data_IF_578494531577
#
_entry.id   IF_578494531577
#
_cell.length_a   1.000
_cell.length_b   1.000
_cell.length_c   1.000
_cell.angle_alpha   90.00
_cell.angle_beta   90.00
_cell.angle_gamma   90.00
#
_symmetry.space_group_name_H-M   'P 1'
#
loop_
_entity.id
_entity.type
_entity.pdbx_description
1 polymer ?
#
# COMPACT_ATOMS: atom_id res chain seq x y z
N UNK A 1 13.92 -19.95 -16.68
CA UNK A 1 13.95 -19.16 -18.14
C UNK A 1 13.60 -17.61 -17.63
N UNK A 2 14.70 -16.98 -18.60
CA UNK A 2 14.49 -15.84 -18.77
C UNK A 2 13.20 -15.60 -19.68
N UNK A 3 12.74 -14.49 -18.92
CA UNK A 3 11.45 -13.34 -19.80
C UNK A 3 12.16 -12.51 -20.56
N UNK A 4 11.34 -12.86 -21.59
CA UNK A 4 11.69 -11.64 -22.59
C UNK A 4 11.39 -10.60 -22.12
N UNK A 5 12.32 -8.91 -21.96
CA UNK A 5 11.77 -7.66 -22.27
C UNK A 5 10.37 -7.45 -22.93
N UNK A 6 9.89 -8.26 -23.95
CA UNK A 6 8.71 -8.11 -24.99
C UNK A 6 7.39 -8.66 -23.42
N UNK A 7 7.67 -9.30 -22.71
CA UNK A 7 6.45 -9.90 -22.13
C UNK A 7 5.59 -9.21 -21.19
N UNK A 8 6.46 -7.79 -20.83
CA UNK A 8 5.55 -6.83 -20.36
C UNK A 8 5.11 -5.56 -21.30
N UNK A 9 5.74 -5.73 -22.63
CA UNK A 9 5.54 -4.32 -23.14
C UNK A 9 3.82 -3.62 -23.33
N UNK A 10 3.19 -4.69 -23.86
CA UNK A 10 1.51 -4.59 -24.16
C UNK A 10 0.86 -4.98 -22.46
N UNK A 11 1.34 -4.95 -21.07
CA UNK A 11 1.16 -5.39 -19.94
C UNK A 11 0.51 -3.97 -18.91
N UNK A 12 -0.56 -3.61 -18.24
CA UNK A 12 -0.99 -2.40 -17.86
C UNK A 12 -0.95 -2.97 -16.41
N UNK A 13 -0.70 -2.04 -15.30
CA UNK A 13 -0.41 -2.21 -14.14
C UNK A 13 -1.06 -1.28 -13.05
N UNK A 14 -2.06 -1.15 -11.87
CA UNK A 14 -2.80 -0.53 -11.27
C UNK A 14 -2.18 -0.50 -10.03
N UNK A 15 -1.43 0.36 -9.93
CA UNK A 15 -0.72 0.87 -8.24
C UNK A 15 -2.21 1.76 -7.53
N UNK A 16 -2.47 1.11 -6.34
CA UNK A 16 -3.88 1.52 -5.67
C UNK A 16 -3.12 1.49 -4.36
N UNK A 17 -3.41 3.01 -3.85
CA UNK A 17 -2.60 3.05 -2.78
C UNK A 17 -3.05 3.97 -1.88
N UNK A 18 -2.60 4.39 -1.21
CA UNK A 18 -2.67 6.30 -0.11
C UNK A 18 -1.29 6.97 -0.46
N UNK A 19 -0.94 7.71 0.70
CA UNK A 19 0.63 8.52 0.20
C UNK A 19 1.42 7.98 -0.31
N UNK A 20 2.01 6.81 0.31
CA UNK A 20 3.27 6.13 -0.30
C UNK A 20 3.16 5.85 -1.47
N UNK A 21 1.77 5.79 -1.99
CA UNK A 21 1.67 5.30 -3.29
C UNK A 21 1.32 6.50 -4.03
N UNK A 22 1.05 7.37 -3.87
CA UNK A 22 1.01 8.70 -4.34
C UNK A 22 2.47 9.68 -4.56
N UNK A 23 2.94 9.01 -3.90
CA UNK A 23 4.91 10.10 -3.64
C UNK A 23 4.86 10.95 -2.77
N UNK A 24 3.69 10.53 -1.50
CA UNK A 24 4.19 12.01 -0.30
C UNK A 24 5.63 11.87 0.04
N UNK A 25 6.15 13.39 0.24
CA UNK A 25 7.72 12.85 0.56
C UNK A 25 7.65 13.76 2.02
N UNK A 26 6.61 14.14 2.79
CA UNK A 26 6.10 14.76 3.59
C UNK A 26 6.77 16.54 3.86
N UNK A 27 7.12 16.88 2.87
CA UNK A 27 7.57 18.21 2.21
C UNK A 27 6.80 19.10 1.30
N UNK A 28 5.70 18.50 0.58
CA UNK A 28 5.11 19.49 0.06
C UNK A 28 5.76 19.80 -1.58
N UNK A 29 6.75 19.04 -1.67
CA UNK A 29 7.14 18.60 -3.09
C UNK A 29 7.32 17.11 -3.87
N UNK A 30 6.13 16.59 -3.21
CA UNK A 30 6.28 14.78 -3.41
C UNK A 30 5.48 15.00 -4.96
N UNK A 31 4.88 13.53 -4.90
CA UNK A 31 4.26 13.64 -6.10
C UNK A 31 4.32 12.34 -6.76
N UNK A 32 3.25 11.72 -7.72
CA UNK A 32 3.59 10.77 -8.70
C UNK A 32 5.08 10.18 -9.21
N UNK A 33 5.51 11.42 -9.84
CA UNK A 33 6.82 11.86 -10.29
C UNK A 33 7.74 10.72 -9.39
N UNK A 34 8.09 11.27 -8.07
CA UNK A 34 9.21 10.29 -7.39
C UNK A 34 8.49 8.99 -6.59
N UNK A 35 7.39 8.75 -7.15
CA UNK A 35 6.30 7.42 -6.38
C UNK A 35 7.69 6.27 -6.51
N UNK A 36 7.59 5.29 -6.04
CA UNK A 36 8.02 4.25 -6.34
C UNK A 36 7.37 3.45 -7.66
N UNK A 37 6.13 3.86 -7.89
CA UNK A 37 5.94 3.35 -9.41
C UNK A 37 6.46 4.13 -10.48
N UNK A 38 7.15 4.91 -10.47
CA UNK A 38 7.67 5.89 -11.36
C UNK A 38 9.34 4.12 -11.46
N UNK A 39 9.65 4.36 -10.13
CA UNK A 39 10.89 3.24 -10.17
C UNK A 39 10.64 1.56 -10.67
N UNK A 40 9.31 1.32 -10.52
CA UNK A 40 9.01 0.38 -11.17
C UNK A 40 8.58 0.34 -12.96
N UNK A 41 7.91 1.64 -13.03
CA UNK A 41 8.09 1.69 -14.80
C UNK A 41 9.29 1.47 -15.25
N UNK A 42 10.62 2.06 -14.80
CA UNK A 42 11.54 2.24 -15.29
C UNK A 42 12.30 0.84 -15.26
N UNK A 43 12.43 0.02 -14.44
CA UNK A 43 12.97 -1.60 -13.95
C UNK A 43 12.64 -2.30 -14.70
N UNK A 44 11.14 -2.12 -14.84
CA UNK A 44 10.16 -3.28 -15.86
C UNK A 44 9.26 -2.30 -17.09
N UNK A 45 9.23 -3.01 -18.55
CA UNK A 45 8.93 -2.07 -19.72
C UNK A 45 7.67 -2.34 -19.53
N UNK A 46 6.64 -1.91 -18.65
CA UNK A 46 4.99 -1.80 -18.38
C UNK A 46 4.52 -0.62 -19.75
N UNK A 47 3.80 -1.53 -20.62
CA UNK A 47 3.15 -0.27 -21.29
C UNK A 47 2.82 0.75 -20.82
N UNK A 48 2.02 0.69 -19.58
CA UNK A 48 1.89 2.41 -18.77
C UNK A 48 2.02 1.12 -16.95
N UNK A 49 2.18 1.92 -16.04
CA UNK A 49 1.67 1.83 -14.75
C UNK A 49 1.36 3.40 -14.01
N UNK A 50 0.11 2.91 -13.53
CA UNK A 50 -1.23 4.02 -13.43
C UNK A 50 -1.15 3.78 -11.53
N UNK A 51 -1.03 4.99 -11.33
CA UNK A 51 -1.03 5.60 -9.89
C UNK A 51 -1.76 5.94 -9.52
N UNK A 52 -3.09 5.38 -8.58
CA UNK A 52 -4.34 5.65 -8.35
C UNK A 52 -3.75 5.86 -6.03
N UNK A 53 -2.72 6.56 -5.85
CA UNK A 53 -2.56 6.90 -4.88
C UNK A 53 -3.06 8.19 -4.22
N UNK A 54 -3.88 8.14 -3.47
CA UNK A 54 -4.39 9.19 -2.38
C UNK A 54 -4.10 9.47 -0.73
N UNK A 55 -3.50 10.63 -0.58
CA UNK A 55 -2.85 10.76 0.45
C UNK A 55 -3.83 11.07 1.76
N UNK A 56 -3.31 10.20 2.65
CA UNK A 56 -4.26 9.86 3.82
C UNK A 56 -5.09 8.91 3.75
N UNK A 57 -5.85 8.54 2.82
CA UNK A 57 -6.62 7.62 2.17
C UNK A 57 -6.54 6.19 2.99
N UNK A 58 -7.82 5.80 3.82
CA UNK A 58 -7.83 4.40 4.88
C UNK A 58 -8.12 3.23 4.02
N UNK A 59 -8.28 1.89 4.33
CA UNK A 59 -8.86 0.89 3.75
C UNK A 59 -10.19 1.11 3.82
N UNK A 60 -10.73 1.61 5.36
CA UNK A 60 -11.88 1.56 5.82
C UNK A 60 -12.52 2.90 5.31
N UNK A 61 -13.85 3.02 5.23
CA UNK A 61 -14.95 4.40 5.37
C UNK A 61 -14.76 4.89 6.82
N UNK A 62 -15.16 6.21 6.39
CA UNK A 62 -14.68 6.70 8.10
C UNK A 62 -15.48 8.18 7.69
N UNK A 63 -15.81 8.57 8.59
CA UNK A 63 -17.20 10.14 8.49
C UNK A 63 -16.41 11.38 8.04
N UNK A 64 -15.19 11.69 8.29
CA UNK A 64 -14.11 12.52 8.37
C UNK A 64 -13.50 12.75 6.62
N UNK A 65 -13.81 11.47 5.76
CA UNK A 65 -13.24 11.41 3.99
C UNK A 65 -14.56 10.66 3.59
N UNK A 66 -14.25 10.93 2.06
CA UNK A 66 -15.14 10.15 1.29
C UNK A 66 -14.21 9.42 0.11
N UNK A 67 -12.94 9.12 0.37
CA UNK A 67 -11.97 8.92 -0.24
C UNK A 67 -11.41 7.46 -0.32
N UNK A 68 -11.82 6.79 1.16
CA UNK A 68 -11.31 5.45 1.41
C UNK A 68 -11.29 4.60 0.35
N UNK A 69 -10.44 3.47 0.34
CA UNK A 69 -10.45 2.54 -0.36
C UNK A 69 -11.38 1.58 -0.82
N UNK A 70 -12.51 1.54 -0.24
CA UNK A 70 -13.91 1.13 -0.60
C UNK A 70 -14.54 1.79 -1.42
N UNK A 71 -14.71 3.24 -1.00
CA UNK A 71 -15.57 4.43 -2.04
C UNK A 71 -14.85 4.52 -3.23
N UNK A 72 -13.01 4.21 -3.67
CA UNK A 72 -12.75 4.14 -4.85
C UNK A 72 -12.31 2.86 -5.48
N UNK A 73 -12.42 1.79 -5.09
CA UNK A 73 -11.71 1.10 -5.86
C UNK A 73 -11.93 0.54 -7.24
N UNK A 74 -13.38 0.84 -7.31
CA UNK A 74 -14.22 0.49 -8.93
C UNK A 74 -13.71 1.55 -9.33
N UNK A 75 -13.44 2.82 -9.38
CA UNK A 75 -13.26 3.51 -10.26
C UNK A 75 -11.59 3.36 -11.05
N UNK A 76 -10.84 2.29 -10.88
CA UNK A 76 -9.74 2.00 -11.59
C UNK A 76 -10.12 1.49 -12.82
N UNK A 77 -9.46 1.60 -14.32
CA UNK A 77 -9.52 1.16 -14.67
C UNK A 77 -9.43 -0.53 -14.92
N UNK A 78 -10.34 -1.53 -15.62
CA UNK A 78 -10.26 -2.63 -15.62
C UNK A 78 -9.54 -3.47 -17.00
N UNK A 79 -8.98 -2.43 -17.75
CA UNK A 79 -8.12 -2.95 -18.40
C UNK A 79 -6.35 -3.65 -18.16
N UNK A 80 -6.07 -3.24 -16.83
CA UNK A 80 -5.20 -4.01 -16.22
C UNK A 80 -4.66 -4.99 -16.31
N UNK A 81 -3.72 -5.45 -16.54
CA UNK A 81 -3.28 -7.01 -16.48
C UNK A 81 -2.98 -7.05 -15.19
N UNK A 82 -2.57 -6.54 -14.03
CA UNK A 82 -1.78 -6.51 -12.56
C UNK A 82 -2.62 -5.54 -11.89
N UNK A 83 -2.60 -5.93 -10.65
CA UNK A 83 -3.01 -4.89 -9.88
C UNK A 83 -2.54 -4.78 -8.40
N UNK A 84 -1.97 -4.16 -7.61
CA UNK A 84 -1.00 -3.99 -6.82
C UNK A 84 -1.80 -2.85 -5.97
N UNK A 85 -2.23 -3.85 -4.61
CA UNK A 85 -2.98 -2.37 -3.68
C UNK A 85 -1.69 -2.24 -2.30
N UNK A 86 -0.99 -1.11 -2.18
CA UNK A 86 -0.50 -0.86 -0.36
C UNK A 86 -0.93 -0.05 -0.08
N UNK A 87 -1.38 -0.20 1.32
CA UNK A 87 -1.82 0.37 2.64
C UNK A 87 -1.84 -0.13 3.91
N UNK A 88 -2.68 1.02 4.37
CA UNK A 88 -3.17 -0.05 6.15
C UNK A 88 -2.94 1.02 6.94
N UNK A 89 -1.52 2.06 6.73
CA UNK A 89 -0.78 2.39 8.28
C UNK A 89 -2.02 3.92 8.43
N UNK A 90 -2.68 4.04 7.83
CA UNK A 90 -3.86 5.15 7.94
C UNK A 90 -5.05 4.63 9.20
N UNK A 91 -5.22 3.60 8.70
CA UNK A 91 -6.15 2.77 9.42
C UNK A 91 -5.70 2.81 10.95
N UNK A 92 -4.43 2.05 11.06
CA UNK A 92 -3.63 1.95 12.46
C UNK A 92 -3.72 3.56 13.02
N UNK A 93 -3.32 4.71 12.42
CA UNK A 93 -2.86 5.80 12.85
C UNK A 93 -4.24 6.84 13.03
N UNK A 94 -5.29 6.41 12.42
CA UNK A 94 -6.77 7.08 12.95
C UNK A 94 -7.54 6.16 13.54
N UNK A 95 -7.05 5.24 14.56
CA UNK A 95 -8.35 4.09 15.18
C UNK A 95 -9.28 3.71 14.94
N UNK A 96 -8.80 2.74 13.44
CA UNK A 96 -10.01 2.18 12.63
C UNK A 96 -10.17 1.53 13.60
N UNK A 97 -11.31 0.54 14.05
CA UNK A 97 -11.36 -1.00 14.92
C UNK A 97 -10.91 -2.06 13.80
N UNK A 98 -10.18 -2.88 14.33
CA UNK A 98 -9.66 -4.24 13.71
C UNK A 98 -11.13 -4.38 13.11
N UNK A 99 -11.71 -5.13 13.55
CA UNK A 99 -13.15 -5.72 13.32
C UNK A 99 -13.11 -7.64 13.44
N UNK A 100 -13.70 -8.10 13.41
CA UNK A 100 -14.01 -9.38 13.13
C UNK A 100 -13.32 -9.93 11.62
N UNK A 101 -12.59 -10.68 12.20
CA UNK A 101 -12.09 -11.45 10.94
C UNK A 101 -12.79 -11.39 9.31
N UNK A 102 -14.04 -12.08 9.54
CA UNK A 102 -15.05 -12.32 8.55
C UNK A 102 -16.51 -11.26 8.47
N UNK A 103 -16.19 -9.98 9.06
CA UNK A 103 -16.88 -8.88 8.88
C UNK A 103 -17.00 -8.79 7.92
N UNK A 104 -18.16 -7.83 7.29
CA UNK A 104 -18.24 -7.11 5.79
C UNK A 104 -18.59 -5.81 6.33
N UNK A 105 -18.83 -5.12 7.85
CA UNK A 105 -18.78 -3.66 7.90
C UNK A 105 -17.70 -2.64 7.84
N UNK A 106 -17.84 -2.43 6.38
CA UNK A 106 -16.73 -1.50 5.87
C UNK A 106 -15.86 -0.45 6.57
N UNK A 107 -16.89 -0.12 8.06
CA UNK A 107 -16.14 1.23 8.89
C UNK A 107 -15.12 0.18 9.71
N UNK A 108 -14.81 -1.28 9.93
CA UNK A 108 -13.84 -1.98 10.54
C UNK A 108 -12.86 -2.08 9.30
N UNK A 109 -11.41 -2.52 9.86
CA UNK A 109 -10.94 -2.63 9.02
C UNK A 109 -11.01 -4.22 8.10
N UNK A 110 -10.95 -5.19 8.92
CA UNK A 110 -11.15 -6.69 8.50
C UNK A 110 -12.78 -6.51 7.48
N UNK A 111 -13.49 -5.62 7.54
CA UNK A 111 -14.83 -6.07 6.78
C UNK A 111 -14.65 -4.83 5.97
N UNK A 112 -13.45 -3.56 5.68
CA UNK A 112 -13.02 -3.09 4.37
C UNK A 112 -12.50 -3.88 3.67
N UNK A 113 -11.28 -4.82 4.03
CA UNK A 113 -10.39 -5.60 3.45
C UNK A 113 -11.56 -6.59 2.60
N UNK A 114 -12.28 -7.64 3.62
CA UNK A 114 -13.17 -7.97 2.96
C UNK A 114 -14.21 -7.66 1.84
N UNK A 115 -14.64 -6.60 2.13
CA UNK A 115 -15.48 -5.95 0.82
C UNK A 115 -14.48 -5.74 0.05
N UNK A 116 -13.39 -4.94 -0.21
CA UNK A 116 -12.53 -4.52 -1.33
C UNK A 116 -12.45 -5.69 -2.43
N UNK A 117 -11.54 -7.04 -1.16
CA UNK A 117 -11.47 -7.74 -1.79
C UNK A 117 -12.31 -8.32 -2.96
N UNK A 118 -13.33 -9.14 -2.38
CA UNK A 118 -13.96 -9.27 -2.74
C UNK A 118 -14.71 -8.74 -4.09
N UNK A 119 -14.95 -7.07 -4.19
CA UNK A 119 -14.97 -6.50 -5.01
C UNK A 119 -13.86 -6.68 -6.30
N UNK A 120 -12.95 -6.47 -5.87
CA UNK A 120 -11.31 -6.86 -6.32
C UNK A 120 -11.54 -7.81 -7.44
N UNK A 121 -11.42 -9.38 -7.11
CA UNK A 121 -11.65 -9.83 -7.37
C UNK A 121 -12.95 -10.66 -8.45
N UNK A 122 -14.08 -10.02 -8.34
CA UNK A 122 -15.03 -9.58 -9.60
C UNK A 122 -14.74 -8.95 -10.87
N UNK A 123 -13.92 -7.80 -10.36
CA UNK A 123 -13.33 -6.61 -11.42
C UNK A 123 -12.29 -7.09 -12.26
N UNK A 124 -10.99 -8.11 -11.93
CA UNK A 124 -10.63 -8.93 -12.25
C UNK A 124 -10.20 -10.47 -11.95
N UNK A 125 -11.00 -10.65 -12.20
CA UNK A 125 -11.29 -12.30 -12.52
C UNK A 125 -10.21 -13.17 -12.95
N UNK A 126 -9.28 -12.83 -13.74
CA UNK A 126 -8.49 -13.58 -14.57
C UNK A 126 -6.96 -12.76 -14.25
N UNK A 127 -6.90 -11.41 -13.70
CA UNK A 127 -5.65 -10.43 -13.44
C UNK A 127 -4.67 -10.91 -12.52
N UNK A 128 -3.73 -10.77 -11.95
CA UNK A 128 -2.96 -10.80 -10.53
C UNK A 128 -3.22 -10.18 -9.71
N UNK A 129 -3.66 -10.12 -8.77
CA UNK A 129 -3.37 -9.67 -7.43
C UNK A 129 -3.31 -9.59 -6.35
N UNK A 130 -2.02 -8.85 -6.12
CA UNK A 130 -0.56 -8.42 -5.06
C UNK A 130 -1.21 -7.21 -3.71
N UNK A 131 -1.39 -7.82 -2.79
CA UNK A 131 -1.52 -7.01 -1.24
C UNK A 131 0.41 -6.45 -1.05
N UNK A 132 0.24 -5.30 -0.60
CA UNK A 132 1.24 -5.01 0.03
C UNK A 132 0.79 -4.67 1.54
N UNK A 133 1.82 -4.78 2.25
CA UNK A 133 1.37 -4.37 3.83
C UNK A 133 2.13 -3.27 4.28
N UNK A 134 1.76 -2.00 4.93
CA UNK A 134 2.59 -0.79 4.90
C UNK A 134 3.74 -1.24 5.73
N UNK A 135 4.49 -0.19 5.68
CA UNK A 135 5.80 -0.46 6.35
C UNK A 135 5.22 0.00 7.31
N UNK A 136 6.66 -0.06 8.43
CA UNK A 136 6.81 0.71 9.97
C UNK A 136 7.32 2.22 9.74
N UNK A 137 6.71 2.95 10.57
CA UNK A 137 6.33 4.07 10.78
C UNK A 137 6.81 4.54 12.18
N UNK A 138 7.75 5.77 12.10
CA UNK A 138 7.70 6.89 13.26
C UNK A 138 7.47 7.99 13.19
N UNK A 139 6.22 7.99 12.39
CA UNK A 139 5.75 9.20 11.39
C UNK A 139 5.86 10.37 12.89
N UNK A 140 5.99 11.91 12.81
CA UNK A 140 6.02 12.63 13.28
C UNK A 140 5.37 14.13 12.42
N UNK A 141 4.67 14.12 12.80
CA UNK A 141 3.07 15.37 12.56
C UNK A 141 3.42 16.17 13.11
N UNK A 142 3.66 17.75 12.53
CA UNK A 142 3.73 19.17 13.46
C UNK A 142 3.08 19.21 14.13
N UNK A 143 1.37 18.98 14.41
CA UNK A 143 0.31 19.04 15.26
C UNK A 143 -0.26 18.35 15.56
N UNK A 144 -0.17 17.11 15.30
CA UNK A 144 -1.03 15.84 15.59
C UNK A 144 -0.11 15.06 16.48
N UNK A 145 -0.81 13.90 17.50
CA UNK A 145 0.49 13.13 18.12
C UNK A 145 -0.34 11.62 16.76
N UNK A 146 0.08 11.00 16.51
CA UNK A 146 -0.15 9.77 15.81
C UNK A 146 0.66 8.55 16.60
N UNK A 147 0.26 7.26 16.49
CA UNK A 147 0.57 6.24 17.23
C UNK A 147 1.53 6.33 16.04
N UNK A 148 3.45 5.71 16.52
CA UNK A 148 4.38 4.92 15.82
C UNK A 148 4.30 3.56 15.80
N UNK A 149 5.01 2.96 14.73
CA UNK A 149 5.18 1.26 15.05
C UNK A 149 5.13 0.16 16.46
N UNK A 150 5.61 1.03 17.45
CA UNK A 150 5.95 1.24 18.79
C UNK A 150 5.24 0.79 19.83
N UNK A 151 4.18 1.76 19.26
CA UNK A 151 3.13 2.24 20.31
C UNK A 151 1.71 1.97 19.75
N UNK A 152 0.88 1.93 20.95
CA UNK A 152 -0.55 1.39 20.88
C UNK A 152 -1.15 2.70 20.42
N UNK A 153 -2.30 2.28 19.50
CA UNK A 153 -3.21 3.62 18.86
C UNK A 153 -4.29 3.07 19.82
N UNK A 154 -5.60 3.94 20.12
CA UNK A 154 -7.01 4.06 21.01
C UNK A 154 -7.50 2.86 21.20
N UNK A 155 -7.45 2.15 19.66
CA UNK A 155 -8.15 0.40 19.93
C UNK A 155 -7.40 -0.35 20.76
N UNK A 156 -6.06 0.35 21.36
CA UNK A 156 -5.35 -0.68 22.39
C UNK A 156 -4.47 -1.96 21.33
N UNK A 157 -4.52 -1.34 19.84
CA UNK A 157 -3.45 -2.08 18.86
C UNK A 157 -2.39 -1.42 18.28
N UNK A 158 -1.53 -2.91 18.28
CA UNK A 158 0.10 -2.20 17.53
C UNK A 158 -0.73 -2.18 16.18
N UNK A 159 0.27 -1.29 15.33
CA UNK A 159 0.65 -1.61 13.80
C UNK A 159 0.73 -3.12 13.26
N UNK A 160 1.63 -3.74 13.77
CA UNK A 160 1.45 -5.08 13.72
C UNK A 160 0.39 -6.11 13.71
N UNK A 161 -0.38 -5.82 14.35
CA UNK A 161 -1.64 -6.00 14.90
C UNK A 161 -2.57 -6.45 13.35
N UNK A 162 -2.50 -4.74 12.67
CA UNK A 162 -3.15 -4.47 11.19
C UNK A 162 -3.14 -5.33 10.03
N UNK A 163 -1.29 -5.52 9.93
CA UNK A 163 -0.73 -6.05 9.28
C UNK A 163 -0.45 -7.71 9.12
N UNK A 164 -0.83 -8.05 10.50
CA UNK A 164 -1.25 -9.56 10.30
C UNK A 164 -2.42 -9.86 9.99
N UNK A 165 -3.25 -9.12 10.19
CA UNK A 165 -4.51 -9.01 9.89
C UNK A 165 -5.15 -9.01 8.96
N UNK A 166 -4.30 -8.20 7.53
CA UNK A 166 -4.52 -8.19 6.80
C UNK A 166 -4.04 -9.31 5.53
N UNK A 167 -2.97 -9.93 6.08
CA UNK A 167 -2.11 -11.24 6.06
C UNK A 167 -3.34 -12.47 5.64
N UNK A 168 -3.93 -12.53 6.98
CA UNK A 168 -4.83 -13.75 7.49
C UNK A 168 -6.31 -13.95 6.55
N UNK A 169 -6.49 -12.20 6.41
CA UNK A 169 -7.69 -12.27 5.35
C UNK A 169 -7.05 -12.94 3.80
N UNK A 170 -6.16 -11.92 3.38
CA UNK A 170 -5.41 -12.19 2.35
C UNK A 170 -5.24 -13.65 1.86
N UNK A 171 -5.09 -13.98 2.98
CA UNK A 171 -5.07 -15.86 2.63
C UNK A 171 -5.85 -16.48 2.34
N UNK A 172 -7.25 -16.31 2.80
CA UNK A 172 -8.31 -16.63 2.78
C UNK A 172 -8.70 -16.66 1.79
N UNK A 173 -8.34 -15.33 0.75
CA UNK A 173 -9.07 -15.11 -0.52
C UNK A 173 -8.13 -15.63 -1.75
N UNK A 174 -7.16 -16.48 -1.50
CA UNK A 174 -5.74 -16.87 -1.92
C UNK A 174 -4.94 -15.98 -2.86
N UNK A 175 -4.85 -14.52 -2.22
CA UNK A 175 -4.29 -13.31 -2.46
C UNK A 175 -2.69 -13.16 -2.07
N UNK A 176 -1.55 -12.95 -2.41
CA UNK A 176 -0.29 -13.26 -2.20
C UNK A 176 -0.21 -11.81 -1.46
N UNK A 177 0.78 -11.76 -0.64
CA UNK A 177 0.54 -10.43 0.32
C UNK A 177 2.45 -10.48 0.21
N UNK A 178 2.89 -9.09 -0.05
CA UNK A 178 4.38 -8.34 0.13
C UNK A 178 4.32 -7.87 0.99
N UNK A 179 4.88 -8.90 1.81
CA UNK A 179 5.10 -8.14 3.86
C UNK A 179 6.09 -7.28 4.07
N UNK A 180 6.04 -5.76 3.43
CA UNK A 180 6.71 -5.08 3.59
C UNK A 180 7.00 -4.58 5.16
N UNK A 181 6.10 -4.58 6.21
CA UNK A 181 5.70 -4.48 7.61
C UNK A 181 7.44 -5.10 7.82
N UNK A 182 8.21 -5.87 7.31
CA UNK A 182 9.33 -6.96 8.01
C UNK A 182 10.70 -6.74 7.17
N UNK A 183 10.32 -6.57 5.79
CA UNK A 183 11.19 -6.91 4.82
C UNK A 183 11.30 -5.30 3.78
N UNK A 184 11.04 -4.21 4.29
CA UNK A 184 10.95 -3.14 3.43
C UNK A 184 12.38 -2.54 3.03
N UNK A 185 13.27 -3.12 4.18
CA UNK A 185 15.09 -2.54 3.96
C UNK A 185 15.06 -0.91 4.54
N UNK A 186 13.99 -0.53 4.81
CA UNK A 186 14.58 0.48 5.72
C UNK A 186 13.33 1.12 6.99
N UNK A 187 14.36 1.09 7.79
CA UNK A 187 13.93 1.47 9.04
C UNK A 187 13.72 2.56 9.53
N UNK A 188 12.37 3.59 10.42
CA UNK A 188 12.19 4.63 10.87
C UNK A 188 13.09 4.71 12.15
N UNK A 189 13.38 3.75 12.76
CA UNK A 189 13.75 3.72 14.20
C UNK A 189 15.74 3.56 13.96
N UNK A 190 16.18 3.85 13.15
CA UNK A 190 17.55 3.44 12.56
C UNK A 190 18.09 4.62 12.26
N UNK A 191 19.05 5.46 12.99
CA UNK A 191 19.95 6.63 12.76
C UNK A 191 20.27 6.27 11.47
N UNK A 192 20.49 7.66 10.48
CA UNK A 192 21.11 7.41 9.31
C UNK A 192 19.56 7.17 8.03
N UNK A 193 18.29 6.66 8.13
CA UNK A 193 17.50 6.09 8.07
C UNK A 193 16.53 7.64 7.22
N UNK A 194 16.60 8.82 7.78
CA UNK A 194 16.09 10.15 8.07
C UNK A 194 16.08 10.34 6.96
N UNK A 195 17.42 10.02 5.97
CA UNK A 195 17.09 10.37 4.21
C UNK A 195 16.19 9.98 3.51
N UNK A 196 15.67 8.48 4.05
CA UNK A 196 14.84 7.52 3.20
C UNK A 196 13.35 7.80 3.41
N UNK A 197 13.17 8.74 4.63
CA UNK A 197 12.08 8.88 5.46
C UNK A 197 12.05 10.03 6.41
N UNK A 198 11.86 11.19 5.54
CA UNK A 198 12.47 12.43 6.49
C UNK A 198 11.93 12.84 7.79
N UNK A 199 10.02 12.33 7.63
CA UNK A 199 9.03 12.50 8.81
C UNK A 199 8.59 11.31 9.18
N UNK A 200 9.57 10.10 9.15
CA UNK A 200 9.57 8.81 9.86
C UNK A 200 8.17 8.07 8.68
N UNK A 201 7.18 8.23 7.76
CA UNK A 201 6.35 7.86 7.36
C UNK A 201 6.44 7.79 5.52
N UNK A 202 6.85 9.00 5.41
CA UNK A 202 6.64 9.73 4.07
C UNK A 202 8.25 9.40 3.45
N UNK A 203 8.15 8.77 2.48
CA UNK A 203 9.91 8.64 1.74
C UNK A 203 10.62 10.12 0.57
N UNK A 204 12.02 10.08 0.80
CA UNK A 204 12.30 11.06 -0.01
C UNK A 204 12.43 10.21 -1.23
N UNK A 205 12.73 11.29 -2.21
CA UNK A 205 12.88 10.67 -3.93
C UNK A 205 13.70 9.38 -3.69
N UNK A 206 14.99 9.90 -2.79
CA UNK A 206 15.97 8.49 -2.79
C UNK A 206 15.57 7.55 -2.26
N UNK A 207 14.21 7.61 -0.94
CA UNK A 207 13.88 6.56 -0.04
C UNK A 207 12.81 6.00 -1.29
N UNK A 208 11.86 6.52 -2.37
CA UNK A 208 11.25 5.73 -2.97
C UNK A 208 11.98 4.99 -4.12
N UNK A 209 13.25 5.73 -4.50
CA UNK A 209 13.99 4.64 -5.85
C UNK A 209 14.69 3.48 -5.02
N UNK A 210 14.30 3.54 -3.78
CA UNK A 210 14.89 2.10 -2.59
C UNK A 210 13.77 1.54 -2.66
N UNK A 211 13.15 2.48 -2.36
CA UNK A 211 11.26 1.66 -2.32
C UNK A 211 10.94 0.54 -3.31
N UNK A 212 11.18 1.31 -4.65
CA UNK A 212 10.32 0.97 -5.24
C UNK A 212 11.47 -0.50 -6.13
N UNK A 213 12.84 -0.26 -5.86
CA UNK A 213 13.37 -1.37 -6.47
C UNK A 213 13.03 -2.42 -5.33
N UNK A 214 13.24 -2.61 -4.41
CA UNK A 214 12.68 -3.81 -3.55
C UNK A 214 11.35 -4.14 -3.64
N UNK A 215 10.29 -2.68 -3.99
CA UNK A 215 9.22 -3.67 -4.28
C UNK A 215 9.06 -4.04 -5.66
N UNK A 216 9.44 -3.69 -6.62
CA UNK A 216 9.91 -4.63 -8.07
C UNK A 216 10.45 -6.23 -7.71
N UNK A 217 11.49 -6.09 -6.92
CA UNK A 217 12.01 -6.95 -6.73
C UNK A 217 11.15 -8.51 -6.20
N UNK A 218 10.49 -7.77 -4.85
CA UNK A 218 9.40 -8.62 -4.79
C UNK A 218 8.06 -9.07 -5.43
N UNK A 219 7.67 -8.37 -5.90
CA UNK A 219 6.88 -8.35 -7.03
C UNK A 219 6.76 -9.09 -8.12
N UNK A 220 8.01 -9.17 -8.82
CA UNK A 220 8.69 -9.87 -9.72
C UNK A 220 7.80 -11.57 -10.01
N UNK A 221 8.21 -12.57 -9.15
CA UNK A 221 7.85 -13.55 -9.25
C UNK A 221 5.84 -13.81 -9.18
N UNK A 222 4.67 -12.88 -9.24
CA UNK A 222 3.78 -12.67 -9.00
C UNK A 222 2.87 -12.38 -10.28
N UNK A 223 4.03 -11.62 -11.12
CA UNK A 223 3.89 -11.03 -12.27
C UNK A 223 3.66 -11.80 -13.38
N UNK A 224 4.01 -13.32 -13.09
CA UNK A 224 4.41 -14.23 -14.27
C UNK A 224 3.47 -15.15 -14.86
#
# INVERSE_FOLDING_TARGET
>A
MMLSEDYFKDKIINCFGDSTTWGDNGLDSGGQSISWTQTLQRLIPFKEVRNYGICGSRIAVCEDRDDSFIERFEQMDTEADDVVIFGGVNDFQHDIPLGEENSTDSHTFSGALNVMLTGLLKMYPTQNLVVITATQNNFVHPTKNYPNTRQRNACNLMQEDYMQRMKEICASYCIPVIDLFVQSGISPFIKGHERFMPDGLHYSQEGYQRLGRRITGLLLPYLL
#
